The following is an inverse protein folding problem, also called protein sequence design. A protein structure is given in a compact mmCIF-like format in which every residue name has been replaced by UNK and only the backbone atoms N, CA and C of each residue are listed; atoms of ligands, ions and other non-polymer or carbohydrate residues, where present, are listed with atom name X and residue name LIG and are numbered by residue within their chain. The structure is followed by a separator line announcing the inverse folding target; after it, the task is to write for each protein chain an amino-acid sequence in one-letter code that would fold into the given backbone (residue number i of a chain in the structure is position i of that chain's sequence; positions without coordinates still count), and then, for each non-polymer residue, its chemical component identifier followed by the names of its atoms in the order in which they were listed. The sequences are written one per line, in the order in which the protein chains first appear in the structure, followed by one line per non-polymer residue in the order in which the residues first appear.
data_IF_733007892199
#
_entry.id   IF_733007892199
#
_cell.length_a   1.000
_cell.length_b   1.000
_cell.length_c   1.000
_cell.angle_alpha   90.00
_cell.angle_beta   90.00
_cell.angle_gamma   90.00
#
_symmetry.space_group_name_H-M   'P 1'
#
loop_
_entity.id
_entity.type
_entity.pdbx_description
1 polymer ?
#
# COMPACT_ATOMS: atom_id res chain seq x y z
N UNK A 1 -6.59 -13.16 -33.02
CA UNK A 1 -7.60 -12.62 -31.41
C UNK A 1 -8.10 -11.12 -31.90
N UNK A 2 -9.38 -10.62 -32.36
CA UNK A 2 -9.73 -9.20 -32.28
C UNK A 2 -9.27 -8.40 -30.75
N UNK A 3 -8.74 -7.37 -31.44
CA UNK A 3 -8.58 -6.13 -30.22
C UNK A 3 -9.23 -6.35 -29.32
N UNK A 4 -10.48 -6.34 -29.34
CA UNK A 4 -12.07 -6.19 -28.78
C UNK A 4 -11.66 -7.89 -28.01
N UNK A 5 -11.92 -8.75 -28.45
CA UNK A 5 -11.92 -10.14 -27.41
C UNK A 5 -10.57 -10.20 -26.54
N UNK A 6 -9.21 -10.08 -27.36
CA UNK A 6 -8.01 -9.56 -26.50
C UNK A 6 -8.64 -8.67 -25.14
N UNK A 7 -9.00 -7.54 -24.86
CA UNK A 7 -9.34 -6.69 -23.95
C UNK A 7 -10.07 -7.31 -23.15
N UNK A 8 -11.41 -7.90 -23.58
CA UNK A 8 -12.49 -8.82 -22.66
C UNK A 8 -11.27 -9.53 -21.99
N UNK A 9 -10.72 -10.52 -22.89
CA UNK A 9 -10.05 -11.74 -21.86
C UNK A 9 -9.54 -11.37 -20.95
N UNK A 10 -8.68 -10.24 -21.11
CA UNK A 10 -7.68 -9.66 -20.13
C UNK A 10 -8.65 -8.92 -19.20
N UNK A 11 -9.27 -8.43 -19.04
CA UNK A 11 -10.14 -8.02 -17.91
C UNK A 11 -10.90 -9.12 -17.19
N UNK A 12 -11.30 -10.20 -17.52
CA UNK A 12 -11.42 -11.53 -16.77
C UNK A 12 -10.37 -12.01 -16.01
N UNK A 13 -9.41 -12.01 -16.49
CA UNK A 13 -8.42 -12.50 -16.02
C UNK A 13 -7.42 -12.12 -14.72
N UNK A 14 -7.87 -10.67 -14.97
CA UNK A 14 -6.95 -9.69 -14.12
C UNK A 14 -7.99 -9.47 -12.68
N UNK A 15 -10.05 -9.54 -13.15
CA UNK A 15 -10.60 -9.74 -12.11
C UNK A 15 -10.62 -8.08 -12.01
N UNK A 16 -10.44 -7.23 -12.48
CA UNK A 16 -9.85 -5.79 -12.32
C UNK A 16 -8.38 -5.28 -12.52
N UNK A 17 -8.71 -3.93 -12.79
CA UNK A 17 -7.12 -3.73 -13.24
C UNK A 17 -5.86 -3.36 -12.21
N UNK A 18 -6.56 -2.85 -10.80
CA UNK A 18 -5.37 -2.14 -10.06
C UNK A 18 -6.11 -3.11 -8.92
N UNK A 19 -4.56 -2.97 -8.16
CA UNK A 19 -4.79 -3.35 -6.49
C UNK A 19 -3.80 -2.70 -5.65
N UNK A 20 -4.10 -2.82 -4.34
CA UNK A 20 -3.17 -1.68 -3.84
C UNK A 20 -2.33 -3.09 -2.44
N UNK A 21 -1.47 -3.06 -2.76
CA UNK A 21 -1.12 -3.80 -1.64
C UNK A 21 0.12 -3.74 -0.46
N UNK A 22 0.20 -3.74 0.23
CA UNK A 22 1.25 -3.63 1.28
C UNK A 22 2.64 -3.24 0.85
N UNK A 23 3.44 -2.67 0.94
CA UNK A 23 5.12 -2.64 0.66
C UNK A 23 5.47 -3.20 1.90
N UNK A 24 5.11 -3.24 3.01
CA UNK A 24 5.65 -3.74 4.32
C UNK A 24 4.97 -5.61 4.56
N UNK A 25 6.17 -5.97 5.06
CA UNK A 25 5.51 -7.74 5.47
C UNK A 25 4.94 -7.75 6.84
N UNK A 26 3.90 -8.13 6.94
CA UNK A 26 3.10 -8.42 7.76
C UNK A 26 2.46 -9.89 7.82
N UNK A 27 3.14 -10.46 8.49
CA UNK A 27 3.11 -11.90 9.31
C UNK A 27 2.59 -12.21 10.38
N UNK A 28 3.35 -11.47 11.57
CA UNK A 28 3.58 -11.34 12.86
C UNK A 28 2.31 -10.42 13.22
N UNK A 29 2.22 -10.29 14.73
CA UNK A 29 1.65 -9.26 15.58
C UNK A 29 2.38 -8.52 16.11
N UNK A 30 3.51 -8.95 15.89
CA UNK A 30 4.69 -7.80 15.86
C UNK A 30 5.34 -6.61 15.32
N UNK A 31 5.18 -6.90 13.90
CA UNK A 31 4.95 -6.99 12.21
C UNK A 31 3.89 -5.93 11.81
N UNK A 32 2.64 -6.10 12.69
CA UNK A 32 0.92 -5.40 12.96
C UNK A 32 1.62 -4.48 13.73
N UNK A 33 1.92 -4.16 14.54
CA UNK A 33 2.54 -3.50 15.92
C UNK A 33 3.27 -2.17 15.16
N UNK A 34 4.18 -2.74 14.55
CA UNK A 34 5.01 -1.81 13.72
C UNK A 34 4.59 -0.99 12.70
N UNK A 35 3.55 -1.37 11.49
CA UNK A 35 2.74 -0.80 10.68
C UNK A 35 1.74 -0.14 11.25
N UNK A 36 1.41 -0.45 12.33
CA UNK A 36 0.01 0.40 12.85
C UNK A 36 0.05 0.50 14.09
N UNK A 37 -0.82 0.81 15.33
CA UNK A 37 -0.71 0.53 16.75
C UNK A 37 0.36 0.00 17.21
N UNK A 38 0.72 0.23 18.14
CA UNK A 38 1.27 1.28 18.57
C UNK A 38 2.50 1.98 17.49
N UNK A 39 3.50 1.26 17.00
CA UNK A 39 4.52 1.75 16.20
C UNK A 39 4.24 2.92 15.15
N UNK A 40 3.23 2.86 14.68
CA UNK A 40 2.78 3.99 13.64
C UNK A 40 2.39 5.56 14.47
N UNK A 41 2.70 5.56 15.60
CA UNK A 41 2.62 7.06 16.44
C UNK A 41 3.76 7.67 16.21
N UNK A 42 5.23 6.82 16.00
CA UNK A 42 6.41 7.36 15.86
C UNK A 42 6.24 8.60 14.70
N UNK A 43 6.47 7.89 13.28
CA UNK A 43 6.06 9.03 12.21
C UNK A 43 5.07 10.08 11.88
N UNK A 44 3.73 9.13 12.97
CA UNK A 44 3.12 10.83 12.97
C UNK A 44 3.55 11.92 13.60
N UNK A 45 4.31 11.31 15.07
CA UNK A 45 5.11 12.85 15.45
C UNK A 45 6.12 13.70 15.03
N UNK A 46 6.56 12.94 14.43
CA UNK A 46 7.64 13.47 13.45
C UNK A 46 6.96 14.48 12.64
N UNK A 47 6.29 13.87 11.89
CA UNK A 47 5.53 14.50 10.80
C UNK A 47 4.83 16.16 11.31
N UNK A 48 4.45 15.75 12.57
CA UNK A 48 4.23 17.08 13.34
C UNK A 48 4.90 18.12 13.74
N UNK A 49 6.32 17.43 13.90
CA UNK A 49 7.18 18.55 13.96
C UNK A 49 7.48 18.86 13.05
N UNK A 50 7.99 18.39 11.52
CA UNK A 50 8.08 18.69 10.38
C UNK A 50 7.62 17.85 9.10
N UNK A 51 6.47 19.06 8.39
CA UNK A 51 5.78 18.44 7.95
C UNK A 51 6.24 17.69 6.51
N UNK A 52 7.74 18.55 6.02
CA UNK A 52 8.56 17.76 4.86
C UNK A 52 8.99 16.40 5.33
N UNK A 53 9.29 15.71 6.22
CA UNK A 53 8.71 14.52 6.51
C UNK A 53 7.85 13.31 6.02
N UNK A 54 7.11 13.95 5.86
CA UNK A 54 5.50 13.39 5.08
C UNK A 54 5.93 12.87 3.36
N UNK A 55 6.79 13.19 2.88
CA UNK A 55 7.73 12.97 2.01
C UNK A 55 8.63 11.80 1.75
N UNK A 56 9.24 11.74 3.16
CA UNK A 56 10.21 10.48 3.81
C UNK A 56 9.41 9.03 4.27
N UNK A 57 8.41 9.30 4.62
CA UNK A 57 7.53 8.33 5.55
C UNK A 57 6.31 7.62 4.78
N UNK A 58 6.06 8.69 4.20
CA UNK A 58 4.17 8.10 3.28
C UNK A 58 4.66 8.03 1.97
N UNK A 59 3.31 7.29 1.38
CA UNK A 59 3.67 7.18 -0.37
C UNK A 59 3.72 8.43 -1.55
#
# INVERSE_FOLDING_TARGET
MDKREFALKQHEEWAGKIEVISRAKIETPEDLSVAYTPGVAEPCVEISKDVDLSYKYTR
#
